data_IF_933799463850
#
_entry.id   IF_933799463850
#
_cell.length_a   1.000
_cell.length_b   1.000
_cell.length_c   1.000
_cell.angle_alpha   90.00
_cell.angle_beta   90.00
_cell.angle_gamma   90.00
#
_symmetry.space_group_name_H-M   'P 1'
#
loop_
_entity.id
_entity.type
_entity.pdbx_description
1 polymer ?
#
# COMPACT_ATOMS: atom_id res chain seq x y z
N UNK A 1 -11.25 -24.80 21.48
CA UNK A 1 -12.19 -23.74 21.42
C UNK A 1 -12.82 -22.92 20.32
N UNK A 2 -13.61 -23.51 20.34
CA UNK A 2 -14.68 -22.91 18.85
C UNK A 2 -14.17 -22.48 17.81
N UNK A 3 -14.28 -23.64 16.47
CA UNK A 3 -14.05 -23.15 15.21
C UNK A 3 -14.69 -22.29 14.81
N UNK A 4 -14.12 -20.90 14.40
CA UNK A 4 -15.34 -19.75 13.48
C UNK A 4 -15.78 -20.32 12.08
N UNK A 5 -16.88 -20.95 12.49
CA UNK A 5 -17.43 -20.82 11.27
C UNK A 5 -17.52 -20.12 9.66
N UNK A 6 -17.28 -20.22 8.21
CA UNK A 6 -17.30 -19.61 7.40
C UNK A 6 -18.37 -18.75 7.38
N UNK A 7 -19.69 -18.65 8.32
CA UNK A 7 -20.94 -17.83 7.56
C UNK A 7 -21.04 -16.85 8.37
N UNK A 8 -19.89 -16.05 9.30
CA UNK A 8 -20.31 -14.40 10.15
C UNK A 8 -19.71 -13.23 9.11
N UNK A 9 -19.33 -13.94 7.65
CA UNK A 9 -19.12 -12.93 6.81
C UNK A 9 -19.43 -12.56 5.93
N UNK A 10 -20.47 -11.95 6.43
CA UNK A 10 -21.77 -11.13 5.16
C UNK A 10 -21.13 -9.88 4.75
N UNK A 11 -19.97 -9.91 3.99
CA UNK A 11 -18.97 -9.13 3.16
C UNK A 11 -19.94 -9.01 1.73
N UNK A 12 -19.79 -7.85 0.92
CA UNK A 12 -20.88 -7.92 -0.57
C UNK A 12 -19.42 -8.76 -1.04
N UNK A 13 -20.02 -9.66 -2.26
CA UNK A 13 -19.07 -10.30 -3.06
C UNK A 13 -18.21 -9.18 -3.96
N UNK A 14 -16.94 -9.38 -3.86
CA UNK A 14 -15.82 -8.50 -4.77
C UNK A 14 -16.69 -8.36 -6.35
N UNK A 15 -16.88 -6.87 -6.20
CA UNK A 15 -17.21 -6.43 -7.73
C UNK A 15 -15.67 -6.97 -8.97
N UNK A 16 -14.69 -6.92 -8.60
CA UNK A 16 -14.00 -7.77 -9.32
C UNK A 16 -13.61 -8.63 -9.50
N UNK A 17 -13.94 -9.24 -10.36
CA UNK A 17 -13.33 -11.19 -10.51
C UNK A 17 -11.91 -10.94 -10.59
N UNK A 18 -11.57 -11.56 -9.52
CA UNK A 18 -9.64 -11.76 -9.12
C UNK A 18 -9.45 -12.59 -10.09
N UNK A 19 -9.47 -12.64 -11.57
CA UNK A 19 -8.95 -13.78 -12.32
C UNK A 19 -7.74 -14.30 -11.22
N UNK A 20 -7.09 -14.85 -10.46
CA UNK A 20 -5.63 -14.95 -10.01
C UNK A 20 -6.32 -16.48 -8.94
N UNK A 21 -7.75 -16.24 -8.43
CA UNK A 21 -7.88 -17.46 -7.71
C UNK A 21 -9.16 -17.36 -6.48
N UNK A 22 -9.99 -18.37 -6.27
CA UNK A 22 -11.43 -17.98 -5.69
C UNK A 22 -11.59 -18.15 -4.13
N UNK A 23 -10.19 -17.38 -3.67
CA UNK A 23 -10.41 -17.44 -2.04
C UNK A 23 -9.73 -15.61 -1.73
N UNK A 24 -10.63 -14.53 -2.37
CA UNK A 24 -10.06 -13.23 -2.42
C UNK A 24 -10.64 -12.57 -1.25
N UNK A 25 -10.60 -12.43 -0.36
CA UNK A 25 -11.39 -11.13 0.75
C UNK A 25 -11.39 -9.48 0.84
N UNK A 26 -11.63 -8.66 0.28
CA UNK A 26 -11.54 -7.86 -0.19
C UNK A 26 -12.11 -7.25 1.23
N UNK A 27 -10.97 -6.57 1.78
CA UNK A 27 -10.99 -6.55 3.66
C UNK A 27 -11.44 -4.54 3.70
N UNK A 28 -11.02 -3.75 2.78
CA UNK A 28 -11.30 -2.35 2.51
C UNK A 28 -11.16 -1.86 0.96
N UNK A 29 -12.42 -1.76 0.74
CA UNK A 29 -12.69 -0.73 -0.22
C UNK A 29 -13.14 0.78 0.48
N UNK A 30 -12.16 1.94 0.01
CA UNK A 30 -12.64 3.22 0.51
C UNK A 30 -13.28 4.02 -0.81
N UNK A 31 -14.21 3.59 -1.26
CA UNK A 31 -15.02 4.21 -2.49
C UNK A 31 -15.71 5.51 -1.88
N UNK A 32 -16.05 5.62 -0.72
CA UNK A 32 -17.32 6.70 -0.62
C UNK A 32 -16.94 7.96 0.25
N UNK A 33 -15.72 7.42 1.46
CA UNK A 33 -16.00 8.49 2.57
C UNK A 33 -14.46 9.49 2.51
N UNK A 34 -13.49 8.96 1.71
CA UNK A 34 -12.24 9.25 1.54
C UNK A 34 -11.83 9.47 -0.09
N UNK A 35 -10.72 10.33 -0.71
CA UNK A 35 -10.53 10.31 -1.73
C UNK A 35 -9.83 9.07 -2.49
N UNK A 36 -9.73 8.47 -1.46
CA UNK A 36 -8.68 7.62 -1.65
C UNK A 36 -8.98 6.43 -2.44
N UNK A 37 -7.93 6.44 -3.63
CA UNK A 37 -8.25 5.64 -5.60
C UNK A 37 -7.30 3.93 -4.90
N UNK A 38 -8.10 3.44 -3.71
CA UNK A 38 -7.32 1.83 -3.91
C UNK A 38 -8.17 0.99 -3.09
N UNK A 39 -7.39 -0.06 -3.34
CA UNK A 39 -8.18 -1.44 -2.13
C UNK A 39 -7.66 -2.32 -2.31
N UNK A 40 -7.04 -3.32 -1.06
CA UNK A 40 -7.00 -3.81 -0.21
C UNK A 40 -7.23 -5.61 -0.40
N UNK A 41 -6.37 -6.53 -0.62
CA UNK A 41 -7.12 -7.74 -1.01
C UNK A 41 -5.96 -8.57 -0.20
N UNK A 42 -6.54 -9.29 1.21
CA UNK A 42 -5.77 -10.20 1.62
C UNK A 42 -5.77 -11.77 0.82
N UNK A 43 -4.47 -12.18 0.86
CA UNK A 43 -4.30 -13.46 -0.10
C UNK A 43 -4.19 -14.40 1.14
N UNK A 44 -4.97 -15.87 1.61
CA UNK A 44 -4.81 -16.44 2.43
C UNK A 44 -4.15 -17.64 1.80
N UNK A 45 -2.75 -18.19 1.87
CA UNK A 45 -2.03 -18.97 0.90
C UNK A 45 -1.35 -19.78 1.95
N UNK A 46 -1.04 -21.18 2.33
CA UNK A 46 -0.94 -22.03 2.85
C UNK A 46 0.13 -21.69 4.38
N UNK A 47 -1.26 -20.92 5.33
CA UNK A 47 -0.65 -20.35 6.70
C UNK A 47 0.14 -19.21 6.15
N UNK A 48 1.02 -18.83 5.43
CA UNK A 48 1.52 -17.36 5.39
C UNK A 48 0.13 -16.70 4.65
N UNK A 49 0.09 -15.17 5.65
CA UNK A 49 -0.81 -14.35 4.89
C UNK A 49 -0.24 -13.11 4.22
N UNK A 50 -0.91 -13.27 2.80
CA UNK A 50 0.13 -12.18 2.17
C UNK A 50 -1.13 -11.30 1.29
N UNK A 51 -0.97 -10.01 1.21
CA UNK A 51 -1.68 -8.93 1.28
C UNK A 51 -1.45 -8.29 -0.24
N UNK A 52 -2.25 -8.24 -0.91
CA UNK A 52 -1.97 -7.53 -2.37
C UNK A 52 -2.75 -6.08 -2.29
N UNK A 53 -2.06 -5.50 -2.31
CA UNK A 53 -2.75 -4.00 -2.66
C UNK A 53 -2.83 -3.68 -4.15
N UNK A 54 -3.83 -3.01 -4.52
CA UNK A 54 -4.38 -2.58 -5.58
C UNK A 54 -4.89 -1.24 -5.31
N UNK A 55 -3.55 -0.23 -5.90
CA UNK A 55 -3.91 1.41 -5.93
C UNK A 55 -4.41 1.79 -7.48
N UNK A 56 -5.01 2.66 -7.73
CA UNK A 56 -5.40 3.10 -8.94
C UNK A 56 -4.95 4.66 -9.08
N UNK A 57 -4.91 5.18 -10.26
CA UNK A 57 -4.96 6.76 -10.39
C UNK A 57 -5.10 7.14 -12.09
N UNK A 58 -5.28 8.81 -12.03
CA UNK A 58 -5.61 9.20 -13.41
C UNK A 58 -4.25 9.16 -13.56
N UNK A 59 -3.20 9.58 -12.98
CA UNK A 59 -1.92 9.28 -13.38
C UNK A 59 -0.78 8.45 -12.85
N UNK A 60 0.11 7.86 -13.54
CA UNK A 60 1.25 7.05 -12.89
C UNK A 60 1.77 7.22 -11.48
N UNK A 61 1.79 8.75 -11.37
CA UNK A 61 2.02 9.25 -10.08
C UNK A 61 1.45 9.39 -8.82
N UNK A 62 -0.26 9.37 -9.57
CA UNK A 62 -1.49 9.12 -8.79
C UNK A 62 -1.44 7.35 -7.83
N UNK A 63 -1.24 7.02 -9.03
CA UNK A 63 -1.46 5.12 -8.46
C UNK A 63 0.16 5.13 -7.69
N UNK A 64 1.09 5.48 -7.86
CA UNK A 64 2.44 5.44 -6.63
C UNK A 64 2.37 5.61 -5.39
N UNK A 65 1.47 7.19 -5.09
CA UNK A 65 1.22 7.98 -3.82
C UNK A 65 0.38 7.23 -3.27
N UNK A 66 -0.88 6.74 -3.62
CA UNK A 66 -1.76 5.45 -3.40
C UNK A 66 -1.26 4.69 -2.96
N UNK A 67 -0.27 3.56 -3.81
CA UNK A 67 0.18 2.15 -3.10
C UNK A 67 0.71 2.52 -1.86
N UNK A 68 1.85 3.74 -1.73
CA UNK A 68 2.96 3.89 -0.49
C UNK A 68 1.74 4.36 0.49
N UNK A 69 0.42 5.39 0.06
CA UNK A 69 -0.42 5.47 1.84
C UNK A 69 -1.33 4.16 1.72
N UNK A 70 -2.10 2.79 0.94
CA UNK A 70 -2.04 2.32 0.97
C UNK A 70 -1.29 0.65 2.18
N UNK A 71 0.02 1.03 2.23
CA UNK A 71 0.88 0.40 2.88
C UNK A 71 0.75 0.56 4.32
N UNK A 72 0.80 2.20 4.25
CA UNK A 72 1.25 3.00 5.99
C UNK A 72 -0.61 2.86 6.43
N UNK A 73 -1.74 2.69 5.29
CA UNK A 73 -3.10 2.64 6.32
C UNK A 73 -2.80 0.88 6.73
N UNK A 74 -2.65 0.35 6.17
CA UNK A 74 -2.48 -1.13 7.08
C UNK A 74 -1.80 -1.67 8.00
N UNK A 75 -0.71 -0.79 8.29
CA UNK A 75 0.43 -0.98 9.45
C UNK A 75 -0.59 0.00 10.79
N UNK A 76 -1.18 1.09 10.47
CA UNK A 76 -1.72 1.74 11.20
C UNK A 76 -2.89 2.73 10.98
N UNK A 77 -3.53 2.98 11.72
CA UNK A 77 -4.36 3.78 11.78
C UNK A 77 -5.05 5.34 11.28
N UNK A 78 -5.02 5.86 10.06
CA UNK A 78 -4.13 7.03 9.50
C UNK A 78 -5.16 8.31 10.45
N UNK A 79 -5.76 8.27 10.80
CA UNK A 79 -6.86 9.10 11.82
C UNK A 79 -6.28 9.63 13.21
N UNK A 80 -5.18 8.83 13.23
CA UNK A 80 -4.19 9.40 14.58
C UNK A 80 -2.92 9.82 14.15
N UNK A 81 -2.98 10.20 12.52
CA UNK A 81 -1.14 10.50 12.74
C UNK A 81 -1.72 11.92 12.08
N UNK A 82 -0.61 12.73 12.43
CA UNK A 82 -0.84 14.31 12.44
C UNK A 82 0.54 14.40 11.44
N UNK A 83 0.18 15.35 10.42
CA UNK A 83 0.92 15.44 9.56
C UNK A 83 2.05 16.75 9.90
N UNK A 84 2.80 16.57 11.10
CA UNK A 84 3.88 17.48 11.71
C UNK A 84 5.16 17.21 10.96
N UNK A 85 5.65 16.47 10.81
CA UNK A 85 7.04 16.42 9.90
C UNK A 85 6.97 16.08 7.97
N UNK A 86 8.03 16.24 7.81
CA UNK A 86 7.80 15.48 6.09
C UNK A 86 9.65 15.15 6.14
N UNK A 87 9.36 13.97 5.65
CA UNK A 87 10.20 13.01 5.01
C UNK A 87 10.56 12.94 3.98
N UNK A 88 11.94 13.46 2.97
CA UNK A 88 11.61 13.40 1.63
C UNK A 88 12.65 11.95 1.71
N UNK A 89 12.12 11.53 0.55
CA UNK A 89 11.88 10.38 -0.50
C UNK A 89 13.08 10.30 -2.04
N UNK A 90 13.94 9.52 -2.11
CA UNK A 90 14.32 9.68 -3.06
C UNK A 90 14.86 8.44 -3.86
N UNK A 91 14.51 7.92 -4.69
CA UNK A 91 14.63 6.90 -5.22
C UNK A 91 15.22 6.66 -6.50
N UNK A 92 16.10 5.52 -6.66
CA UNK A 92 16.35 5.13 -8.38
C UNK A 92 16.22 3.33 -8.61
N UNK A 93 15.32 3.48 -10.01
CA UNK A 93 15.34 2.23 -10.57
C UNK A 93 16.05 1.93 -11.86
N UNK A 94 16.11 0.59 -12.15
CA UNK A 94 16.16 0.12 -13.44
C UNK A 94 15.21 0.16 -14.45
N UNK A 95 13.96 -0.24 -13.85
CA UNK A 95 12.81 -0.22 -14.93
C UNK A 95 11.71 0.27 -13.91
N UNK A 96 10.31 -0.01 -14.39
CA UNK A 96 9.22 0.85 -13.74
C UNK A 96 8.93 0.21 -12.35
N UNK A 97 9.02 -1.42 -12.50
CA UNK A 97 8.88 -2.45 -11.62
C UNK A 97 9.71 -2.02 -10.14
N UNK A 98 11.00 -2.49 -10.07
CA UNK A 98 11.95 -1.92 -9.99
C UNK A 98 11.81 -0.68 -8.80
N UNK A 99 11.93 0.29 -10.24
CA UNK A 99 11.24 1.72 -9.10
C UNK A 99 9.85 1.74 -8.02
N UNK A 100 9.26 0.90 -8.76
CA UNK A 100 7.87 0.69 -7.82
C UNK A 100 8.45 -0.05 -6.42
N UNK A 101 9.11 -0.97 -6.52
CA UNK A 101 9.54 -1.57 -5.60
C UNK A 101 10.49 -0.94 -4.50
N UNK A 102 11.32 -0.31 -4.85
CA UNK A 102 12.72 0.41 -4.23
C UNK A 102 11.77 1.53 -3.58
N UNK A 103 10.99 1.81 -4.24
CA UNK A 103 10.30 3.19 -3.59
C UNK A 103 9.15 2.46 -2.65
N UNK A 104 8.83 1.01 -2.44
CA UNK A 104 7.78 1.07 -1.14
C UNK A 104 8.65 0.19 -0.36
N UNK A 105 9.94 -0.11 -0.41
CA UNK A 105 11.27 -0.63 0.27
C UNK A 105 11.66 0.41 0.89
N UNK A 106 12.07 1.66 0.36
CA UNK A 106 12.05 2.67 1.17
C UNK A 106 11.35 3.31 2.33
N UNK A 107 9.98 3.50 1.77
CA UNK A 107 9.15 3.55 3.03
C UNK A 107 9.02 2.45 4.11
N UNK A 108 9.03 1.31 3.77
CA UNK A 108 9.23 0.09 4.84
C UNK A 108 10.32 0.60 5.28
N UNK A 109 11.88 0.97 5.03
CA UNK A 109 12.58 0.77 5.78
C UNK A 109 12.64 1.96 6.95
N UNK A 110 11.98 3.62 6.36
CA UNK A 110 12.08 4.27 7.21
C UNK A 110 10.89 4.42 8.30
N UNK A 111 10.16 3.42 8.36
CA UNK A 111 9.35 2.52 9.44
C UNK A 111 9.62 2.15 9.97
N UNK A 112 10.23 1.12 9.87
CA UNK A 112 11.13 -0.24 10.53
C UNK A 112 12.25 0.27 11.33
N UNK A 113 13.39 1.37 10.50
CA UNK A 113 14.42 1.81 11.34
C UNK A 113 13.92 3.00 12.40
N UNK A 114 14.98 3.13 12.74
CA UNK A 114 14.90 4.48 14.02
C UNK A 114 15.03 5.42 13.00
N UNK A 115 13.95 6.61 12.82
CA UNK A 115 13.07 6.67 13.88
C UNK A 115 11.89 6.29 13.79
N UNK A 116 11.28 5.26 13.03
CA UNK A 116 10.23 4.62 13.04
C UNK A 116 9.22 5.60 12.66
N UNK A 117 9.65 6.15 10.97
CA UNK A 117 8.56 7.34 10.85
C UNK A 117 7.34 6.76 9.99
N UNK A 118 6.01 7.00 10.47
CA UNK A 118 4.74 6.76 9.70
C UNK A 118 4.02 8.10 8.92
N UNK A 119 3.74 7.51 7.97
CA UNK A 119 3.32 8.50 6.73
C UNK A 119 2.24 8.87 6.27
N UNK A 120 1.29 9.93 6.76
CA UNK A 120 -0.56 9.66 6.67
C UNK A 120 -0.70 9.70 5.17
N UNK A 121 0.20 10.69 4.23
CA UNK A 121 0.44 11.46 2.82
C UNK A 121 1.35 11.17 2.74
N UNK A 122 1.68 9.94 1.58
CA UNK A 122 3.01 10.63 0.52
C UNK A 122 2.45 11.44 -0.62
N UNK A 123 3.17 12.08 -1.17
CA UNK A 123 3.14 13.04 -2.26
C UNK A 123 4.52 12.75 -3.15
N UNK A 124 4.59 12.91 -4.36
CA UNK A 124 5.57 12.72 -5.39
C UNK A 124 5.51 14.22 -6.16
N UNK A 125 6.80 14.06 -5.68
CA UNK A 125 7.25 15.93 -6.19
C UNK A 125 7.24 16.03 -7.77
N UNK A 126 8.67 15.23 -7.85
CA UNK A 126 9.61 14.70 -9.39
C UNK A 126 8.92 13.09 -9.88
N UNK A 127 8.64 12.87 -10.96
CA UNK A 127 8.20 11.85 -10.91
C UNK A 127 8.72 11.62 -12.82
N UNK A 128 10.43 11.15 -12.90
CA UNK A 128 11.64 10.98 -14.05
C UNK A 128 11.44 9.02 -14.46
N UNK A 129 10.30 9.16 -15.69
CA UNK A 129 9.78 7.89 -16.48
C UNK A 129 11.32 7.54 -16.97
N UNK A 130 11.99 8.55 -17.77
CA UNK A 130 13.42 8.30 -18.46
C UNK A 130 14.73 7.74 -17.95
N UNK A 131 14.67 8.34 -16.46
CA UNK A 131 16.12 8.00 -15.71
C UNK A 131 15.17 7.38 -14.43
N UNK A 132 14.19 6.84 -14.38
CA UNK A 132 13.69 6.14 -13.43
C UNK A 132 13.75 6.43 -11.76
N UNK A 133 13.44 7.82 -11.70
CA UNK A 133 13.75 8.58 -10.73
C UNK A 133 12.52 9.00 -9.90
N UNK A 134 12.33 8.97 -8.76
CA UNK A 134 10.90 9.84 -8.25
C UNK A 134 11.73 10.44 -6.76
N UNK A 135 11.14 11.37 -6.96
CA UNK A 135 11.24 12.37 -5.24
C UNK A 135 9.81 12.51 -5.08
N UNK A 136 10.18 11.96 -3.64
CA UNK A 136 8.42 11.90 -2.43
C UNK A 136 8.91 12.86 -1.50
N UNK A 137 7.39 13.12 -1.05
CA UNK A 137 7.72 13.89 0.29
C UNK A 137 6.15 12.67 1.32
N UNK A 138 7.02 12.02 2.03
CA UNK A 138 5.92 11.67 3.47
C UNK A 138 5.46 12.77 4.10
N UNK A 139 3.83 12.98 4.55
CA UNK A 139 3.97 14.03 5.59
C UNK A 139 3.14 12.55 6.52
N UNK A 140 3.59 13.37 7.82
CA UNK A 140 3.54 12.32 9.03
C UNK A 140 3.88 12.43 9.92
N UNK A 141 4.49 11.59 11.16
CA UNK A 141 5.51 11.98 12.20
C UNK A 141 5.91 10.75 12.88
N UNK A 142 6.85 10.75 13.96
CA UNK A 142 7.02 9.42 14.14
C UNK A 142 6.35 8.45 15.09
N UNK A 143 6.14 7.04 15.18
CA UNK A 143 5.45 6.11 15.50
C UNK A 143 5.58 5.99 17.13
N UNK A 144 4.47 6.52 17.69
CA UNK A 144 4.78 6.60 19.39
C UNK A 144 3.73 5.31 19.60
N UNK A 145 4.03 4.51 20.49
CA UNK A 145 3.59 3.25 20.75
C UNK A 145 2.60 3.98 22.38
N UNK A 146 1.24 3.73 22.08
CA UNK A 146 0.01 4.07 22.50
C UNK A 146 -0.72 5.08 22.48
N UNK A 147 -0.18 5.78 21.07
CA UNK A 147 -0.75 7.22 20.53
C UNK A 147 -1.46 6.15 19.34
N UNK A 148 -0.71 5.47 18.58
CA UNK A 148 -1.21 4.84 17.32
C UNK A 148 -1.28 3.29 17.64
N UNK A 149 -2.43 3.07 16.90
CA UNK A 149 -3.13 1.72 17.41
C UNK A 149 -1.88 1.09 16.57
N UNK A 150 -1.58 -0.35 17.22
CA UNK A 150 -0.52 -1.33 16.03
C UNK A 150 -1.22 -1.99 15.30
N UNK A 151 -1.44 -2.01 13.92
CA UNK A 151 -2.15 -2.86 12.84
C UNK A 151 -1.62 -4.08 12.59
N UNK A 152 -1.01 -3.99 11.67
CA UNK A 152 -0.58 -5.81 10.97
C UNK A 152 1.28 -4.99 10.28
N UNK A 153 2.15 -5.42 11.01
CA UNK A 153 3.43 -4.95 10.40
C UNK A 153 3.76 -6.24 9.26
N UNK A 154 3.88 -5.16 8.03
CA UNK A 154 5.13 -5.41 6.97
C UNK A 154 6.55 -6.06 6.92
N UNK A 155 6.42 -7.38 6.75
CA UNK A 155 8.01 -7.79 7.00
C UNK A 155 8.46 -7.48 5.36
N UNK A 156 7.95 -7.58 4.18
CA UNK A 156 8.65 -6.95 3.41
C UNK A 156 7.93 -7.17 2.04
N UNK A 157 8.19 -6.21 0.94
CA UNK A 157 7.72 -6.26 -0.07
C UNK A 157 8.19 -7.37 -1.33
N UNK A 158 7.31 -7.75 -2.49
CA UNK A 158 7.58 -9.16 -2.83
C UNK A 158 7.44 -8.17 -4.37
N UNK A 159 8.21 -9.23 -5.30
CA UNK A 159 8.06 -9.12 -7.16
C UNK A 159 7.54 -9.78 -7.05
N UNK A 160 6.26 -10.64 -6.47
CA UNK A 160 5.28 -11.78 -6.80
C UNK A 160 3.83 -10.94 -7.03
N UNK A 161 4.07 -11.50 -8.76
CA UNK A 161 2.88 -10.65 -9.69
C UNK A 161 2.88 -9.36 -9.27
N UNK A 162 3.58 -8.56 -9.10
CA UNK A 162 3.98 -7.32 -9.61
C UNK A 162 3.14 -6.72 -10.47
N UNK A 163 2.25 -5.53 -10.77
CA UNK A 163 1.78 -5.63 -12.18
C UNK A 163 1.26 -3.93 -12.13
N UNK A 164 1.65 -3.34 -13.18
CA UNK A 164 1.81 -2.00 -13.57
C UNK A 164 0.91 -2.21 -14.87
N UNK A 165 -0.39 -1.47 -15.03
CA UNK A 165 -1.32 -1.17 -15.81
C UNK A 165 -1.15 -0.08 -16.01
N UNK A 166 -0.60 0.66 -17.41
CA UNK A 166 -1.12 1.85 -17.93
C UNK A 166 -2.42 1.95 -18.88
N UNK A 167 -3.18 2.57 -18.66
CA UNK A 167 -4.39 2.57 -20.14
C UNK A 167 -4.68 4.09 -19.58
N UNK A 168 -5.38 4.62 -21.18
CA UNK A 168 -5.70 5.88 -21.52
C UNK A 168 -6.94 6.25 -20.20
N UNK A 169 -5.84 7.34 -19.38
CA UNK A 169 -6.96 7.85 -18.36
C UNK A 169 -7.08 7.25 -17.56
N UNK A 170 -6.33 5.75 -16.72
CA UNK A 170 -6.37 5.24 -15.48
C UNK A 170 -5.23 4.17 -15.74
N UNK A 171 -4.24 4.40 -14.03
CA UNK A 171 -3.26 4.11 -14.11
C UNK A 171 -3.38 3.02 -13.00
N UNK A 172 -2.83 1.72 -12.99
CA UNK A 172 -3.34 0.70 -11.72
C UNK A 172 -2.27 -0.09 -11.36
N UNK A 173 -1.94 0.03 -10.34
CA UNK A 173 -0.56 -0.85 -9.91
C UNK A 173 -1.12 -1.73 -8.53
N UNK A 174 -0.82 -3.26 -8.95
CA UNK A 174 -0.87 -4.26 -7.97
C UNK A 174 0.55 -5.04 -7.08
N UNK A 175 0.29 -4.64 -6.00
CA UNK A 175 2.06 -5.13 -5.38
C UNK A 175 1.44 -6.62 -4.35
N UNK A 176 1.87 -7.25 -4.32
CA UNK A 176 1.74 -8.06 -2.95
C UNK A 176 2.93 -7.62 -1.57
N UNK A 177 2.59 -7.73 -0.55
CA UNK A 177 3.14 -7.65 0.38
C UNK A 177 3.24 -9.04 1.41
N UNK A 178 3.99 -9.13 2.12
CA UNK A 178 4.52 -10.01 3.07
C UNK A 178 4.45 -9.79 4.53
N UNK A 179 3.53 -10.39 5.50
CA UNK A 179 3.36 -9.72 6.84
C UNK A 179 3.75 -10.25 7.85
#
# INVERSE_FOLDING_TARGET
>A
MSDIKEEDWNLPPCKYECEIRPKCYCIISYGLVTNFKMSLFVLDLDHTADIQIHAWGDTLTEAFEQCANAMFHYMTEVDYIEMRESYDIEVEGHDMVTLLYNFLDELLFIFSAEPNYIARKVKIEEFDTTAFKIKAKGFGEEFQLGKHPQGTEVKAITFANMQIHENEGKCEVFVILDI
#
